data_IF_648006959265
#
_entry.id   IF_648006959265
#
_cell.length_a   1.000
_cell.length_b   1.000
_cell.length_c   1.000
_cell.angle_alpha   90.00
_cell.angle_beta   90.00
_cell.angle_gamma   90.00
#
_symmetry.space_group_name_H-M   'P 1'
#
loop_
_entity.id
_entity.type
_entity.pdbx_description
1 polymer ?
#
# COMPACT_ATOMS: atom_id res chain seq x y z
N UNK A 1 -2.39 -37.19 4.23
CA UNK A 1 -2.87 -35.45 4.00
C UNK A 1 -1.47 -34.59 4.66
N UNK A 2 -1.13 -33.74 3.99
CA UNK A 2 0.18 -33.28 3.70
C UNK A 2 -0.81 -31.60 4.39
N UNK A 3 0.15 -31.42 5.77
CA UNK A 3 -0.57 -30.55 6.44
C UNK A 3 -0.22 -28.69 5.85
N UNK A 4 -1.09 -28.24 5.60
CA UNK A 4 -0.65 -26.75 5.16
C UNK A 4 0.53 -26.20 5.46
N UNK A 5 2.06 -26.41 4.53
CA UNK A 5 2.80 -25.68 5.17
C UNK A 5 2.67 -24.52 5.21
N UNK A 6 2.89 -23.36 5.99
CA UNK A 6 3.06 -22.57 6.26
C UNK A 6 3.99 -21.41 5.14
N UNK A 7 3.23 -21.22 4.79
CA UNK A 7 4.02 -20.51 3.42
C UNK A 7 4.39 -19.23 4.04
N UNK A 8 5.89 -18.13 3.82
CA UNK A 8 5.69 -17.10 4.43
C UNK A 8 5.97 -16.27 3.18
N UNK A 9 5.42 -14.93 3.73
CA UNK A 9 5.22 -14.07 2.48
C UNK A 9 6.71 -13.35 2.59
N UNK A 10 7.28 -12.37 0.74
CA UNK A 10 8.18 -11.81 1.14
C UNK A 10 8.32 -10.81 1.98
N UNK A 11 9.52 -10.59 3.10
CA UNK A 11 9.94 -9.69 3.92
C UNK A 11 9.50 -8.03 3.18
N UNK A 12 8.85 -7.25 4.11
CA UNK A 12 9.45 -5.82 3.36
C UNK A 12 10.83 -5.58 4.02
N UNK A 13 11.05 -4.46 3.20
CA UNK A 13 12.95 -3.81 3.65
C UNK A 13 12.80 -3.32 5.37
N UNK A 14 11.94 -3.00 6.04
CA UNK A 14 12.20 -2.80 7.19
C UNK A 14 11.02 -3.68 8.19
N UNK A 15 10.64 -4.94 8.01
CA UNK A 15 10.53 -5.87 8.55
C UNK A 15 9.54 -5.78 9.73
N UNK A 16 8.55 -4.54 9.35
CA UNK A 16 7.31 -4.24 10.37
C UNK A 16 6.22 -3.66 9.61
N UNK A 17 5.96 -4.94 8.97
CA UNK A 17 4.53 -4.52 8.01
C UNK A 17 3.46 -4.21 8.95
N UNK A 18 2.63 -3.09 8.27
CA UNK A 18 1.20 -3.28 8.94
C UNK A 18 0.02 -3.52 7.76
N UNK A 19 -0.64 -4.46 7.91
CA UNK A 19 -1.06 -4.71 6.66
C UNK A 19 -2.84 -3.50 6.32
N UNK A 20 -3.12 -3.19 5.57
CA UNK A 20 -4.33 -2.53 5.24
C UNK A 20 -5.23 -3.38 4.56
N UNK A 21 -4.84 -4.64 4.08
CA UNK A 21 -5.75 -5.30 3.50
C UNK A 21 -5.77 -6.04 1.96
N UNK A 22 -6.73 -6.56 1.45
CA UNK A 22 -6.07 -7.58 -0.13
C UNK A 22 -6.90 -6.47 -0.94
N UNK A 23 -5.93 -6.96 -1.41
CA UNK A 23 -6.63 -6.51 -3.40
C UNK A 23 -7.88 -7.73 -3.92
N UNK A 24 -8.59 -6.97 -4.91
CA UNK A 24 -9.52 -7.35 -5.59
C UNK A 24 -9.82 -8.81 -6.01
N UNK A 25 -8.69 -9.60 -6.10
CA UNK A 25 -8.87 -11.21 -6.62
C UNK A 25 -8.40 -11.81 -5.52
N UNK A 26 -7.71 -11.29 -4.49
CA UNK A 26 -7.26 -11.95 -3.34
C UNK A 26 -6.04 -12.62 -3.81
N UNK A 27 -4.99 -12.18 -4.96
CA UNK A 27 -3.99 -12.76 -5.06
C UNK A 27 -2.82 -11.96 -4.07
N UNK A 28 -2.88 -10.88 -3.73
CA UNK A 28 -1.90 -9.72 -2.92
C UNK A 28 -2.56 -9.09 -1.78
N UNK A 29 -1.49 -9.13 -0.72
CA UNK A 29 -1.82 -8.47 0.54
C UNK A 29 -0.99 -7.39 0.13
N UNK A 30 -1.61 -6.17 0.68
CA UNK A 30 -1.19 -4.37 0.61
C UNK A 30 -0.98 -3.98 2.10
N UNK A 31 0.41 -3.54 2.45
CA UNK A 31 0.82 -3.88 3.19
C UNK A 31 1.50 -2.08 3.44
N UNK A 32 1.79 -1.38 4.73
CA UNK A 32 2.62 0.15 4.84
C UNK A 32 3.63 -0.92 5.85
N UNK A 33 4.57 -0.13 5.30
CA UNK A 33 6.12 -0.37 5.89
C UNK A 33 6.96 1.36 5.80
N UNK A 34 7.76 1.63 6.73
CA UNK A 34 9.01 2.36 6.86
C UNK A 34 9.99 1.81 5.51
N UNK A 35 10.44 3.28 4.92
CA UNK A 35 11.41 2.87 4.16
C UNK A 35 12.55 3.96 4.02
N UNK A 36 13.73 3.67 4.34
CA UNK A 36 14.50 4.28 5.21
C UNK A 36 13.85 5.78 5.79
N UNK A 37 13.60 7.06 5.10
CA UNK A 37 12.94 8.14 5.98
C UNK A 37 11.44 8.38 5.56
N UNK A 38 10.93 7.81 4.85
CA UNK A 38 9.95 7.67 4.27
C UNK A 38 9.20 6.32 4.56
N UNK A 39 7.46 6.31 4.02
CA UNK A 39 6.57 5.30 4.01
C UNK A 39 6.27 4.98 2.67
N UNK A 40 5.99 3.68 2.87
CA UNK A 40 6.17 2.87 1.31
C UNK A 40 5.23 1.86 1.49
N UNK A 41 4.34 1.80 0.35
CA UNK A 41 3.11 1.00 0.28
C UNK A 41 3.74 -0.15 -0.72
N UNK A 42 3.39 -1.87 -0.30
CA UNK A 42 4.05 -2.51 -0.95
C UNK A 42 2.78 -3.74 -0.80
N UNK A 43 2.41 -4.02 -2.20
CA UNK A 43 1.97 -5.38 -2.96
C UNK A 43 2.92 -6.65 -2.54
N UNK A 44 1.87 -7.66 -1.59
CA UNK A 44 3.03 -9.04 -1.06
C UNK A 44 1.87 -10.27 -2.04
N UNK A 45 2.31 -10.70 -2.93
CA UNK A 45 1.98 -11.72 -3.59
C UNK A 45 1.84 -13.12 -2.37
N UNK A 46 0.53 -13.77 -2.48
CA UNK A 46 0.20 -14.81 -1.82
C UNK A 46 1.17 -16.07 -2.24
N UNK A 47 1.01 -15.99 -3.12
CA UNK A 47 2.23 -17.84 -3.39
C UNK A 47 3.67 -17.24 -2.87
N UNK A 48 4.00 -16.17 -2.22
CA UNK A 48 5.43 -15.77 -2.04
C UNK A 48 6.11 -15.00 -3.02
N UNK A 49 5.78 -14.75 -3.98
CA UNK A 49 6.33 -14.07 -5.25
C UNK A 49 7.11 -12.65 -4.82
N UNK A 50 7.50 -12.07 -5.60
CA UNK A 50 8.29 -11.04 -5.27
C UNK A 50 7.33 -9.50 -4.68
N UNK A 51 7.72 -8.96 -3.86
CA UNK A 51 7.16 -8.13 -3.42
C UNK A 51 6.94 -6.66 -4.82
N UNK A 52 6.04 -6.03 -4.52
CA UNK A 52 5.78 -4.85 -5.71
C UNK A 52 5.88 -3.46 -4.65
N UNK A 53 7.18 -2.45 -4.38
CA UNK A 53 6.28 -1.61 -3.98
C UNK A 53 5.46 -0.13 -4.96
N UNK A 54 4.38 -0.26 -4.37
CA UNK A 54 3.46 0.55 -5.16
C UNK A 54 4.02 2.15 -5.22
N UNK A 55 3.47 2.51 -6.63
CA UNK A 55 4.47 4.29 -6.68
C UNK A 55 4.30 5.18 -6.12
N UNK A 56 4.05 6.20 -5.29
CA UNK A 56 3.70 6.56 -4.50
C UNK A 56 4.00 8.48 -5.52
N UNK A 57 4.74 7.82 -6.14
CA UNK A 57 5.22 9.77 -6.65
C UNK A 57 6.03 10.65 -5.95
N UNK A 58 5.93 11.61 -6.07
CA UNK A 58 6.02 13.47 -5.12
C UNK A 58 5.80 12.95 -3.83
N UNK A 59 4.55 12.07 -3.11
CA UNK A 59 4.25 11.83 -1.43
C UNK A 59 5.73 10.98 -0.68
N UNK A 60 5.90 11.05 -0.31
CA UNK A 60 6.95 10.57 1.08
C UNK A 60 6.59 10.11 2.45
N UNK A 61 5.56 10.70 2.25
CA UNK A 61 4.89 10.33 3.57
C UNK A 61 3.29 10.36 3.20
N UNK A 62 2.32 9.01 4.12
CA UNK A 62 1.12 8.70 4.10
C UNK A 62 0.62 8.43 5.34
N UNK A 63 -0.42 8.46 5.86
CA UNK A 63 -1.15 8.57 6.74
C UNK A 63 -2.68 8.30 6.77
N UNK A 64 -3.28 6.96 7.46
CA UNK A 64 -4.66 6.34 7.46
C UNK A 64 -4.69 5.72 6.33
N UNK A 65 -4.20 4.90 5.47
CA UNK A 65 -4.29 4.37 4.47
C UNK A 65 -5.74 3.32 4.19
N UNK A 66 -7.02 3.36 3.64
CA UNK A 66 -7.84 2.64 3.84
C UNK A 66 -8.13 2.15 2.38
N UNK A 67 -8.67 0.61 2.12
CA UNK A 67 -9.19 0.33 0.92
C UNK A 67 -10.55 0.34 1.05
N UNK A 68 -11.26 0.07 -0.07
CA UNK A 68 -12.60 0.04 -0.21
C UNK A 68 -13.27 -1.15 -0.22
N UNK A 69 -14.05 -1.38 0.02
CA UNK A 69 -14.72 -2.99 -0.01
C UNK A 69 -14.52 -3.91 -0.29
N UNK A 70 -14.09 -3.95 -1.56
CA UNK A 70 -14.02 -4.47 -3.04
C UNK A 70 -12.37 -4.41 -3.03
N UNK A 71 -11.39 -3.97 -2.53
CA UNK A 71 -10.07 -4.18 -2.75
C UNK A 71 -9.37 -3.20 -4.16
N UNK A 72 -10.31 -2.52 -4.36
CA UNK A 72 -10.10 -1.77 -5.78
C UNK A 72 -9.33 -0.91 -6.07
N UNK A 73 -9.86 0.14 -4.50
CA UNK A 73 -9.01 1.54 -4.29
C UNK A 73 -8.59 1.61 -3.25
N UNK A 74 -7.69 2.33 -2.81
CA UNK A 74 -7.36 3.06 -2.01
C UNK A 74 -7.29 4.34 -1.29
N UNK A 75 -7.56 5.17 -0.50
CA UNK A 75 -7.52 6.34 0.10
C UNK A 75 -6.84 6.56 1.11
N UNK A 76 -5.48 7.52 1.23
CA UNK A 76 -4.66 8.41 2.54
C UNK A 76 -4.70 10.12 2.09
N UNK A 77 -3.93 10.09 3.26
CA UNK A 77 -3.29 11.57 3.41
C UNK A 77 -2.22 11.07 3.03
N UNK A 78 -1.76 12.06 2.07
CA UNK A 78 -0.14 11.75 1.94
C UNK A 78 0.39 13.30 1.88
N UNK A 79 1.72 13.65 1.80
CA UNK A 79 2.34 14.71 2.30
C UNK A 79 4.17 14.43 1.71
N UNK A 80 4.78 15.48 1.65
CA UNK A 80 6.13 15.57 1.29
C UNK A 80 6.76 17.16 1.91
N UNK A 81 8.12 17.14 2.08
CA UNK A 81 8.79 18.68 2.41
C UNK A 81 7.83 20.10 1.87
N UNK A 82 7.89 19.43 0.47
CA UNK A 82 7.29 20.64 -0.66
C UNK A 82 5.67 20.47 -1.08
N UNK A 83 4.98 19.25 -0.05
CA UNK A 83 4.03 19.17 -0.36
C UNK A 83 2.86 19.06 1.04
N UNK A 84 1.89 19.70 1.00
CA UNK A 84 1.18 19.76 2.24
C UNK A 84 0.37 18.70 2.09
N UNK A 85 -0.30 18.17 3.58
CA UNK A 85 -1.08 17.24 3.55
C UNK A 85 -2.39 17.05 2.59
N UNK A 86 -2.36 16.37 1.97
CA UNK A 86 -3.69 16.32 0.76
C UNK A 86 -4.60 14.64 0.76
N UNK A 87 -5.54 14.84 0.75
CA UNK A 87 -6.05 13.84 0.41
C UNK A 87 -5.89 13.05 -1.11
N UNK A 88 -5.40 11.71 -1.48
CA UNK A 88 -5.33 10.80 -2.54
C UNK A 88 -5.80 9.86 -2.43
N UNK A 89 -6.31 9.38 -3.75
CA UNK A 89 -7.11 8.14 -4.00
C UNK A 89 -6.71 7.64 -5.02
N UNK A 90 -6.34 6.23 -5.35
CA UNK A 90 -5.99 5.58 -6.17
C UNK A 90 -6.19 4.70 -6.70
N UNK A 91 -6.52 4.01 -7.68
CA UNK A 91 -6.83 2.24 -8.04
C UNK A 91 -5.76 1.74 -7.96
N UNK A 92 -6.01 0.14 -7.58
CA UNK A 92 -4.86 -1.07 -7.14
C UNK A 92 -4.36 -1.36 -8.22
N UNK A 93 -4.95 -1.26 -9.34
CA UNK A 93 -4.80 -2.14 -10.65
C UNK A 93 -3.81 -1.13 -11.41
N UNK A 94 -4.21 -0.09 -11.40
CA UNK A 94 -3.05 0.93 -11.95
C UNK A 94 -2.66 2.30 -11.14
N UNK A 95 -1.82 1.94 -10.22
CA UNK A 95 -1.71 2.28 -9.16
C UNK A 95 -0.54 3.91 -9.53
N UNK A 96 -1.74 4.88 -9.42
CA UNK A 96 -1.47 6.56 -9.51
C UNK A 96 -2.37 7.17 -8.68
N UNK A 97 -1.84 7.69 -7.36
CA UNK A 97 -1.96 8.74 -6.84
C UNK A 97 -3.05 9.69 -7.68
N UNK A 98 -3.91 10.04 -6.95
CA UNK A 98 -4.25 11.69 -7.46
C UNK A 98 -4.79 12.17 -6.26
N UNK A 99 -4.59 13.11 -6.65
CA UNK A 99 -5.12 14.59 -5.58
C UNK A 99 -6.78 14.72 -5.97
N UNK A 100 -7.01 14.90 -4.88
CA UNK A 100 -8.53 15.53 -5.05
C UNK A 100 -8.92 16.32 -3.94
N UNK A 101 -8.63 18.21 -4.49
CA UNK A 101 -8.40 18.97 -3.51
C UNK A 101 -9.72 19.32 -3.02
N UNK A 102 -9.75 19.63 -1.82
CA UNK A 102 -10.03 20.08 -0.89
C UNK A 102 -11.85 21.40 -0.94
N UNK A 103 -12.45 21.07 -1.48
CA UNK A 103 -13.32 22.38 -1.66
C UNK A 103 -13.55 22.92 -0.62
N UNK A 104 -12.86 23.53 0.29
CA UNK A 104 -12.66 24.51 1.55
C UNK A 104 -12.51 26.17 1.32
#
# INVERSE_FOLDING_TARGET
MEKDKERFLANTPNENPQIIGWDSDGSSIIVADNYHTTTALYSLPVDGGVPLRLPLGKISHFHFPQLNETGTYIGFVGESSSLPPEVYMSSLKAFKPTHYPSLF
#
